data_IF_831520288048
#
_entry.id   IF_831520288048
#
_cell.length_a   1.000
_cell.length_b   1.000
_cell.length_c   1.000
_cell.angle_alpha   90.00
_cell.angle_beta   90.00
_cell.angle_gamma   90.00
#
_symmetry.space_group_name_H-M   'P 1'
#
loop_
_entity.id
_entity.type
_entity.pdbx_description
1 polymer ?
#
# COMPACT_ATOMS: atom_id res chain seq x y z
N UNK A 1 51.34 -9.17 4.96
CA UNK A 1 52.11 -10.89 4.49
C UNK A 1 51.97 -11.30 3.24
N UNK A 2 52.72 -11.48 2.21
CA UNK A 2 52.76 -12.46 0.42
C UNK A 2 51.58 -11.27 0.09
N UNK A 3 52.54 -10.61 -1.14
CA UNK A 3 52.92 -11.12 -2.49
C UNK A 3 51.87 -11.64 -3.36
N UNK A 4 51.23 -11.32 -4.39
CA UNK A 4 51.52 -11.29 -5.74
C UNK A 4 51.34 -12.40 -6.32
N UNK A 5 51.33 -12.35 -7.75
CA UNK A 5 51.47 -12.74 -8.95
C UNK A 5 50.42 -11.73 -10.05
N UNK A 6 51.52 -11.28 -10.82
CA UNK A 6 50.60 -10.41 -12.64
C UNK A 6 50.77 -12.03 -13.20
N UNK A 7 50.09 -11.75 -14.41
CA UNK A 7 50.45 -12.54 -15.72
C UNK A 7 49.92 -11.60 -16.92
N UNK A 8 50.74 -11.14 -17.54
CA UNK A 8 50.92 -11.07 -18.71
C UNK A 8 50.91 -11.85 -19.72
N UNK A 9 50.51 -12.32 -20.91
CA UNK A 9 51.23 -12.38 -21.91
C UNK A 9 50.73 -12.95 -23.56
N UNK A 10 51.51 -12.04 -24.53
CA UNK A 10 51.84 -12.76 -25.52
C UNK A 10 50.18 -13.21 -26.86
N UNK A 11 50.06 -12.32 -27.95
CA UNK A 11 50.69 -12.55 -29.32
C UNK A 11 50.14 -13.86 -29.76
N UNK A 12 49.52 -13.95 -30.78
CA UNK A 12 49.68 -14.30 -32.16
C UNK A 12 48.88 -13.37 -33.26
N UNK A 13 49.57 -12.91 -34.22
CA UNK A 13 50.36 -12.94 -35.30
C UNK A 13 50.06 -13.66 -36.52
N UNK A 14 49.69 -13.24 -37.48
CA UNK A 14 49.92 -12.87 -38.96
C UNK A 14 48.87 -14.39 -39.58
N UNK A 15 47.89 -13.20 -40.39
CA UNK A 15 47.65 -13.80 -41.95
C UNK A 15 47.50 -12.79 -43.01
N UNK A 16 48.01 -12.87 -43.93
CA UNK A 16 48.20 -11.57 -45.07
C UNK A 16 47.64 -11.60 -46.16
N UNK A 17 47.05 -10.42 -46.72
CA UNK A 17 46.67 -10.36 -48.52
C UNK A 17 45.88 -10.59 -49.18
N UNK A 18 44.37 -9.67 -49.27
CA UNK A 18 44.75 -8.95 -50.84
C UNK A 18 43.27 -8.27 -50.73
N UNK A 19 44.12 -6.58 -50.27
CA UNK A 19 44.65 -5.48 -51.83
C UNK A 19 43.09 -5.79 -52.20
N UNK A 20 42.44 -4.44 -52.51
CA UNK A 20 41.17 -4.07 -52.63
C UNK A 20 40.83 -2.47 -51.77
N UNK A 21 41.77 -1.78 -52.16
CA UNK A 21 41.10 -0.66 -51.49
C UNK A 21 40.57 1.06 -52.50
N UNK A 22 39.78 1.79 -52.78
CA UNK A 22 39.59 2.46 -51.28
C UNK A 22 37.76 2.52 -51.35
N UNK A 23 37.28 1.97 -50.06
CA UNK A 23 36.11 2.90 -49.66
C UNK A 23 35.98 3.59 -48.45
N UNK A 24 36.75 4.97 -48.49
CA UNK A 24 36.37 5.79 -47.75
C UNK A 24 34.81 6.14 -46.81
N UNK A 25 34.14 5.36 -46.72
CA UNK A 25 32.49 5.24 -46.37
C UNK A 25 33.45 4.01 -45.22
N UNK A 26 34.03 3.36 -45.35
CA UNK A 26 33.94 2.52 -44.02
C UNK A 26 34.47 2.77 -42.54
N UNK A 27 35.49 3.98 -42.73
CA UNK A 27 36.64 4.65 -41.60
C UNK A 27 35.67 5.58 -40.63
N UNK A 28 34.76 6.12 -41.28
CA UNK A 28 33.81 7.37 -40.19
C UNK A 28 32.75 6.63 -39.93
N UNK A 29 31.94 5.35 -40.18
CA UNK A 29 31.00 4.17 -39.65
C UNK A 29 32.01 3.82 -38.50
N UNK A 30 32.66 2.82 -38.48
CA UNK A 30 33.27 2.94 -37.42
C UNK A 30 34.07 3.27 -36.26
N UNK A 31 34.25 4.74 -36.57
CA UNK A 31 34.29 5.66 -35.87
C UNK A 31 32.96 6.47 -35.23
N UNK A 32 32.03 6.44 -35.91
CA UNK A 32 30.69 6.49 -34.98
C UNK A 32 30.51 5.53 -34.34
N UNK A 33 30.34 4.49 -34.51
CA UNK A 33 29.93 3.50 -33.68
C UNK A 33 30.66 3.09 -32.84
N UNK A 34 32.19 3.66 -32.73
CA UNK A 34 32.90 3.64 -31.47
C UNK A 34 32.71 5.07 -29.95
N UNK A 35 32.37 5.75 -31.19
CA UNK A 35 31.60 7.05 -30.43
C UNK A 35 30.04 6.45 -29.70
N UNK A 36 29.38 6.01 -30.47
CA UNK A 36 28.31 5.08 -30.17
C UNK A 36 28.03 4.15 -28.90
N UNK A 37 28.90 3.38 -28.92
CA UNK A 37 29.72 2.58 -28.20
C UNK A 37 29.97 2.64 -27.13
N UNK A 38 31.09 4.16 -26.42
CA UNK A 38 31.66 4.73 -25.58
C UNK A 38 30.25 5.63 -25.04
N UNK A 39 29.81 6.11 -25.75
CA UNK A 39 28.08 6.83 -25.04
C UNK A 39 26.86 5.71 -24.42
N UNK A 40 27.74 4.85 -24.83
CA UNK A 40 26.45 3.77 -23.90
C UNK A 40 27.29 3.33 -22.88
N UNK A 41 28.30 2.84 -23.28
CA UNK A 41 29.34 2.63 -21.65
C UNK A 41 29.29 3.68 -20.60
N UNK A 42 29.19 4.60 -21.33
CA UNK A 42 28.92 5.87 -20.07
C UNK A 42 27.79 6.36 -19.55
N UNK A 43 26.50 5.75 -20.04
CA UNK A 43 25.57 5.69 -20.01
C UNK A 43 24.90 4.51 -19.38
N UNK A 44 25.78 3.22 -19.13
CA UNK A 44 25.64 2.18 -18.55
C UNK A 44 26.14 2.30 -17.31
N UNK A 45 27.52 3.26 -17.08
CA UNK A 45 28.45 3.39 -16.07
C UNK A 45 27.85 4.65 -14.97
N UNK A 46 27.13 5.30 -15.85
CA UNK A 46 26.23 6.23 -14.82
C UNK A 46 24.70 5.30 -14.37
N UNK A 47 23.94 4.42 -14.96
CA UNK A 47 23.04 3.80 -14.71
C UNK A 47 23.37 2.83 -13.36
N UNK A 48 24.78 2.05 -13.54
CA UNK A 48 25.12 1.57 -11.93
C UNK A 48 25.19 2.35 -11.29
N UNK A 49 26.49 3.50 -11.26
CA UNK A 49 26.22 3.95 -10.03
C UNK A 49 25.14 4.78 -9.29
N UNK A 50 23.76 5.50 -10.49
CA UNK A 50 22.68 5.82 -9.70
C UNK A 50 21.72 4.41 -9.10
N UNK A 51 22.12 3.30 -9.80
CA UNK A 51 20.92 1.80 -8.95
C UNK A 51 21.84 1.43 -7.89
N UNK A 52 23.20 1.84 -7.29
CA UNK A 52 24.04 1.86 -6.44
C UNK A 52 23.61 2.71 -4.95
N UNK A 53 23.72 3.86 -5.38
CA UNK A 53 23.18 4.78 -4.39
C UNK A 53 21.79 4.34 -4.55
N UNK A 54 20.75 4.36 -5.28
CA UNK A 54 19.84 3.99 -4.89
C UNK A 54 19.52 2.77 -3.50
N UNK A 55 20.11 1.99 -3.98
CA UNK A 55 20.58 0.90 -3.31
C UNK A 55 21.07 0.90 -1.85
N UNK A 56 22.10 2.04 -1.98
CA UNK A 56 22.51 2.72 -0.66
C UNK A 56 21.62 2.85 0.19
N UNK A 57 20.89 3.72 -0.44
CA UNK A 57 19.70 4.85 0.20
C UNK A 57 18.65 4.30 0.95
N UNK A 58 18.52 3.36 0.41
CA UNK A 58 17.04 2.20 0.63
C UNK A 58 17.57 1.15 1.89
N UNK A 59 19.21 0.44 1.71
CA UNK A 59 19.65 0.25 3.02
C UNK A 59 20.02 0.98 3.65
N UNK A 60 19.70 2.34 4.46
CA UNK A 60 20.10 3.50 5.10
C UNK A 60 18.17 3.81 5.51
N UNK A 61 17.37 3.76 4.62
CA UNK A 61 16.15 3.77 5.21
C UNK A 61 15.64 2.39 5.92
N UNK A 62 15.76 1.41 5.52
CA UNK A 62 15.70 0.15 6.34
C UNK A 62 16.47 0.16 7.63
N UNK A 63 17.59 0.48 7.89
CA UNK A 63 18.49 0.76 9.36
C UNK A 63 17.79 1.13 10.29
N UNK A 64 17.26 2.77 9.58
CA UNK A 64 16.01 3.68 10.30
C UNK A 64 15.28 3.33 10.66
N UNK A 65 14.17 2.73 9.70
CA UNK A 65 13.45 2.19 10.09
C UNK A 65 13.18 1.23 10.87
N UNK A 66 13.87 0.04 10.78
CA UNK A 66 14.39 -0.61 12.29
C UNK A 66 14.80 -0.08 13.45
N UNK A 67 15.40 0.77 13.52
CA UNK A 67 15.88 1.20 14.67
C UNK A 67 14.90 2.12 15.69
N UNK A 68 13.90 2.69 14.76
CA UNK A 68 12.70 3.25 15.02
C UNK A 68 11.56 2.15 15.50
N UNK A 69 11.65 1.41 15.13
CA UNK A 69 10.85 -0.12 15.56
C UNK A 69 11.30 -0.36 16.71
N UNK A 70 12.47 -0.54 16.86
CA UNK A 70 13.65 -0.98 18.07
C UNK A 70 13.18 -0.17 19.02
N UNK A 71 12.97 1.21 18.98
CA UNK A 71 12.97 1.97 20.02
C UNK A 71 11.04 2.04 20.32
N UNK A 72 10.62 1.61 19.52
CA UNK A 72 8.92 1.95 19.81
C UNK A 72 8.65 0.65 20.79
N UNK A 73 9.33 -0.25 20.15
CA UNK A 73 8.94 -1.77 21.14
C UNK A 73 9.55 -1.75 22.37
N UNK A 74 10.89 -0.75 22.94
CA UNK A 74 11.45 -0.88 23.78
C UNK A 74 10.62 0.19 24.84
N UNK A 75 10.01 1.23 23.78
CA UNK A 75 9.48 2.23 25.38
C UNK A 75 7.82 1.74 25.46
N UNK A 76 7.00 0.63 24.36
CA UNK A 76 6.01 -0.19 24.52
C UNK A 76 6.29 -0.96 25.84
N UNK A 77 7.99 -1.44 25.80
CA UNK A 77 7.94 -2.53 27.32
C UNK A 77 7.98 -1.84 28.57
N UNK A 78 8.51 -0.32 28.09
CA UNK A 78 8.44 0.36 29.23
C UNK A 78 7.50 0.71 29.82
N UNK A 79 6.44 1.26 29.03
CA UNK A 79 5.05 1.60 29.30
C UNK A 79 4.49 0.27 30.00
N UNK A 80 4.17 -0.54 29.71
CA UNK A 80 3.91 -2.10 30.18
C UNK A 80 4.26 -1.84 31.37
N UNK A 81 5.77 -1.92 32.13
CA UNK A 81 5.83 -1.67 33.16
C UNK A 81 5.80 -0.98 34.61
N UNK A 82 5.76 0.56 33.55
CA UNK A 82 5.02 1.16 34.55
C UNK A 82 3.66 1.35 35.14
N UNK A 83 2.73 0.87 33.40
CA UNK A 83 1.20 0.84 33.97
C UNK A 83 1.46 -0.28 34.91
N UNK A 84 2.09 -1.45 34.62
CA UNK A 84 2.02 -2.84 35.79
C UNK A 84 2.22 -2.29 37.04
N UNK A 85 3.34 -1.90 37.32
CA UNK A 85 3.55 -1.12 38.50
C UNK A 85 2.36 0.19 39.41
N UNK A 86 1.97 0.58 38.67
CA UNK A 86 1.04 1.74 38.91
C UNK A 86 -0.47 0.56 39.10
N UNK A 87 -0.82 -0.42 38.73
CA UNK A 87 -1.67 -1.18 39.04
C UNK A 87 -1.22 -2.11 40.24
N UNK A 88 -0.25 -2.46 40.01
CA UNK A 88 0.55 -3.28 41.43
C UNK A 88 0.37 -1.92 42.92
N UNK A 89 0.27 -0.79 42.75
CA UNK A 89 0.54 0.20 43.38
C UNK A 89 -0.75 0.52 44.15
N UNK A 90 -1.94 0.50 43.20
CA UNK A 90 -3.06 1.27 42.94
C UNK A 90 -4.26 -0.28 43.94
N UNK A 91 -3.73 -1.14 43.68
CA UNK A 91 -4.45 -2.59 44.38
C UNK A 91 -3.81 -2.24 45.77
N UNK A 92 -2.63 -2.54 45.98
CA UNK A 92 -1.92 -2.24 47.77
C UNK A 92 -2.46 -1.25 48.36
N UNK A 93 -3.22 0.18 47.90
CA UNK A 93 -3.81 1.34 48.24
C UNK A 93 -5.55 0.74 48.61
N UNK A 94 -6.14 0.25 47.57
CA UNK A 94 -7.37 -0.32 48.05
C UNK A 94 -7.06 -1.36 49.32
N UNK A 95 -6.69 -2.68 49.27
CA UNK A 95 -6.60 -2.67 50.33
C UNK A 95 -5.77 -2.16 51.90
N UNK A 96 -5.48 -1.69 51.90
CA UNK A 96 -5.38 -0.51 52.48
C UNK A 96 -6.56 0.25 53.21
N UNK A 97 -7.67 0.61 52.45
CA UNK A 97 -8.47 1.69 52.58
C UNK A 97 -9.53 0.70 52.91
N UNK A 98 -9.52 -0.09 52.82
CA UNK A 98 -10.40 -1.85 52.96
C UNK A 98 -10.69 -1.87 54.48
N UNK A 99 -9.07 -1.81 54.35
CA UNK A 99 -8.72 -2.47 56.16
C UNK A 99 -9.17 -1.40 56.86
N UNK A 100 -8.39 0.32 56.64
CA UNK A 100 -8.87 1.24 57.92
C UNK A 100 -10.27 1.81 58.05
N UNK A 101 -11.07 1.31 56.58
CA UNK A 101 -12.52 1.92 56.58
C UNK A 101 -13.54 0.96 57.38
N UNK A 102 -12.99 -0.49 57.27
CA UNK A 102 -13.62 -1.34 58.58
C UNK A 102 -13.12 -1.19 59.61
N UNK A 103 -12.00 -1.14 60.28
CA UNK A 103 -11.70 -1.03 61.35
C UNK A 103 -12.36 0.52 62.02
N UNK A 104 -12.39 1.31 61.33
CA UNK A 104 -13.50 3.00 61.65
C UNK A 104 -15.09 2.31 61.90
N UNK A 105 -14.85 1.81 61.55
CA UNK A 105 -16.55 1.43 61.25
C UNK A 105 -16.90 -0.24 62.35
N UNK A 106 -16.18 -0.54 62.67
CA UNK A 106 -15.84 -1.63 64.43
C UNK A 106 -15.79 -0.59 65.22
N UNK A 107 -14.93 0.78 65.56
CA UNK A 107 -15.15 1.49 66.38
C UNK A 107 -16.05 2.47 66.35
N UNK A 108 -16.59 2.40 65.67
CA UNK A 108 -17.91 3.35 65.61
C UNK A 108 -19.27 2.15 66.33
N UNK A 109 -19.13 1.50 65.59
CA UNK A 109 -20.29 0.02 66.42
C UNK A 109 -19.75 -0.01 68.21
N UNK A 110 -18.72 -0.46 68.25
CA UNK A 110 -18.42 -0.21 69.52
C UNK A 110 -18.77 0.85 70.79
N UNK A 111 -18.68 2.13 70.05
CA UNK A 111 -18.66 3.48 70.78
C UNK A 111 -20.32 3.20 70.85
N UNK A 112 -21.03 2.97 70.15
CA UNK A 112 -22.61 2.79 69.92
C UNK A 112 -23.41 2.26 71.26
N UNK A 113 -22.62 1.29 71.37
CA UNK A 113 -22.63 -0.40 72.02
C UNK A 113 -22.43 0.26 73.43
N UNK A 114 -21.77 0.49 73.87
CA UNK A 114 -21.37 1.17 75.36
C UNK A 114 -22.29 2.45 75.32
N UNK A 115 -22.75 3.80 74.27
CA UNK A 115 -23.29 4.35 75.19
C UNK A 115 -24.90 4.26 74.73
N UNK A 116 -24.96 2.74 74.47
CA UNK A 116 -26.35 2.59 74.80
C UNK A 116 -26.67 1.49 76.31
N UNK A 117 -25.77 1.08 76.35
CA UNK A 117 -25.71 0.28 77.71
C UNK A 117 -25.24 1.69 79.20
N UNK A 118 -24.75 2.39 78.66
CA UNK A 118 -24.36 3.30 80.04
C UNK A 118 -25.95 3.77 79.89
N UNK A 119 -26.52 4.54 79.15
CA UNK A 119 -28.31 4.54 79.26
C UNK A 119 -28.65 3.91 79.75
N UNK A 120 -29.02 2.61 79.27
CA UNK A 120 -29.81 1.39 79.78
C UNK A 120 -29.55 1.37 81.30
N UNK A 121 -28.26 1.66 82.02
CA UNK A 121 -28.09 1.59 83.12
C UNK A 121 -28.41 2.73 84.10
N UNK A 122 -27.80 4.23 83.73
CA UNK A 122 -28.78 5.15 84.33
C UNK A 122 -29.88 5.38 84.30
N UNK A 123 -30.63 5.00 83.31
CA UNK A 123 -32.51 4.86 83.14
C UNK A 123 -32.75 3.63 83.93
N UNK A 124 -32.09 2.97 84.91
CA UNK A 124 -32.45 2.12 85.80
C UNK A 124 -32.05 2.02 87.25
N UNK A 125 -31.10 3.31 87.52
CA UNK A 125 -30.70 3.69 88.63
C UNK A 125 -32.30 5.25 89.61
N UNK A 126 -32.97 5.24 88.56
CA UNK A 126 -33.57 7.03 88.69
C UNK A 126 -34.76 6.52 89.16
N UNK A 127 -35.29 5.14 89.67
CA UNK A 127 -37.11 4.30 90.14
C UNK A 127 -37.12 4.14 91.82
N UNK A 128 -37.17 5.25 92.58
CA UNK A 128 -37.14 4.44 94.38
C UNK A 128 -38.18 6.14 94.99
N UNK A 129 -39.11 6.16 95.73
CA UNK A 129 -40.53 6.78 96.19
C UNK A 129 -39.85 7.97 97.12
N UNK A 130 -40.54 9.37 97.04
CA UNK A 130 -41.46 10.18 97.88
C UNK A 130 -41.37 10.75 99.35
N UNK A 131 -40.80 12.02 99.22
CA UNK A 131 -41.14 12.57 100.97
C UNK A 131 -41.99 13.76 101.22
N UNK A 132 -43.05 14.08 101.60
CA UNK A 132 -43.86 15.22 102.33
C UNK A 132 -43.28 16.58 102.03
N UNK A 133 -43.99 17.12 101.38
CA UNK A 133 -45.01 18.49 101.78
C UNK A 133 -44.76 19.38 102.97
N UNK A 134 -45.15 20.99 103.24
CA UNK A 134 -45.92 21.72 102.56
C UNK A 134 -45.71 23.24 102.20
N UNK A 135 -46.99 24.28 102.05
CA UNK A 135 -46.65 25.26 101.37
C UNK A 135 -45.74 26.77 101.80
N UNK A 136 -47.02 27.93 101.12
CA UNK A 136 -47.22 28.46 99.30
C UNK A 136 -46.51 29.39 99.22
N UNK A 137 -47.02 30.46 98.38
CA UNK A 137 -48.53 30.85 97.47
C UNK A 137 -48.04 30.00 96.01
N UNK A 138 -49.33 29.56 95.65
CA UNK A 138 -49.90 29.23 94.06
C UNK A 138 -48.49 29.38 92.95
N UNK A 139 -47.53 27.80 93.43
CA UNK A 139 -46.58 27.77 92.36
C UNK A 139 -47.10 26.63 90.90
N UNK A 140 -48.72 26.02 91.53
CA UNK A 140 -48.96 25.19 90.54
C UNK A 140 -49.41 25.53 88.86
N UNK A 141 -50.17 26.63 88.61
CA UNK A 141 -49.92 26.71 87.40
C UNK A 141 -48.58 27.28 86.67
N UNK A 142 -47.84 27.89 87.43
CA UNK A 142 -46.45 28.26 86.92
C UNK A 142 -45.47 26.71 86.37
N UNK A 143 -45.83 26.38 87.14
CA UNK A 143 -45.37 24.54 87.70
C UNK A 143 -45.97 23.92 86.18
N UNK A 144 -47.20 24.05 85.85
CA UNK A 144 -47.56 23.15 84.82
C UNK A 144 -47.60 24.16 83.52
N UNK A 145 -47.80 24.98 83.84
CA UNK A 145 -47.19 26.02 82.28
C UNK A 145 -45.63 25.42 82.02
N UNK A 146 -44.66 25.54 83.09
CA UNK A 146 -43.52 25.05 82.56
C UNK A 146 -43.29 24.12 82.27
N UNK A 147 -44.00 22.79 83.08
CA UNK A 147 -44.22 21.50 82.35
C UNK A 147 -44.47 21.23 81.13
N UNK A 148 -45.31 21.56 80.75
CA UNK A 148 -46.52 21.94 79.56
C UNK A 148 -45.68 22.47 78.37
N UNK A 149 -44.65 23.42 78.48
CA UNK A 149 -43.72 23.95 77.62
C UNK A 149 -42.32 23.06 77.36
N UNK A 150 -42.18 22.30 78.65
CA UNK A 150 -41.00 21.22 78.54
C UNK A 150 -41.40 19.94 77.86
N UNK A 151 -42.99 19.46 77.90
CA UNK A 151 -43.36 18.61 77.19
C UNK A 151 -43.78 18.77 75.60
N UNK A 152 -43.86 19.78 75.99
CA UNK A 152 -43.87 20.43 74.14
C UNK A 152 -42.73 20.52 73.69
N UNK A 153 -41.85 20.94 73.77
CA UNK A 153 -40.75 21.13 73.18
C UNK A 153 -40.00 19.72 73.48
N UNK A 154 -39.91 18.83 74.15
CA UNK A 154 -39.82 17.51 73.85
C UNK A 154 -40.34 16.77 72.84
N UNK A 155 -41.56 17.05 72.62
CA UNK A 155 -42.69 16.55 71.40
C UNK A 155 -42.18 17.01 70.05
N UNK A 156 -41.86 18.23 70.04
CA UNK A 156 -41.33 19.20 68.58
C UNK A 156 -39.88 18.40 68.58
N UNK A 157 -38.66 18.41 69.10
CA UNK A 157 -37.44 17.68 69.54
C UNK A 157 -37.53 16.10 68.78
N UNK A 158 -38.35 15.49 69.21
CA UNK A 158 -39.28 14.19 68.91
C UNK A 158 -39.96 13.88 67.51
N UNK A 159 -40.63 14.78 66.52
CA UNK A 159 -41.22 14.89 65.75
C UNK A 159 -40.01 15.33 64.66
N UNK A 160 -38.55 16.06 65.39
CA UNK A 160 -37.67 16.75 64.49
C UNK A 160 -36.86 15.39 64.14
N UNK A 161 -36.24 15.12 65.39
CA UNK A 161 -35.55 13.68 65.19
C UNK A 161 -36.23 12.46 64.13
N UNK A 162 -37.46 12.33 64.72
CA UNK A 162 -38.48 11.69 63.73
C UNK A 162 -38.28 12.21 62.02
N UNK A 163 -38.08 13.23 61.83
CA UNK A 163 -37.93 13.51 60.03
C UNK A 163 -36.74 13.76 60.00
N UNK A 164 -35.60 13.83 60.90
CA UNK A 164 -34.57 13.70 60.49
C UNK A 164 -33.84 12.28 60.11
N UNK A 165 -34.32 11.32 60.85
CA UNK A 165 -34.74 9.71 60.63
C UNK A 165 -35.24 9.39 59.44
N UNK A 166 -36.33 9.54 59.19
CA UNK A 166 -37.19 9.60 57.95
C UNK A 166 -35.81 9.97 56.49
N UNK A 167 -35.52 10.96 56.99
CA UNK A 167 -34.58 11.85 55.62
C UNK A 167 -33.56 10.54 55.28
N UNK A 168 -32.67 10.62 56.77
CA UNK A 168 -31.57 9.27 56.46
C UNK A 168 -32.06 8.12 55.67
N UNK A 169 -32.98 7.36 56.22
CA UNK A 169 -33.46 6.17 55.86
C UNK A 169 -33.83 6.48 54.83
N UNK A 170 -34.31 7.49 54.18
CA UNK A 170 -34.67 7.81 52.29
C UNK A 170 -33.09 7.83 52.01
N UNK A 171 -31.91 8.14 52.73
CA UNK A 171 -31.07 8.57 51.77
C UNK A 171 -30.25 6.71 51.58
N UNK A 172 -29.85 6.42 52.96
CA UNK A 172 -29.21 4.93 52.83
C UNK A 172 -30.16 4.46 51.84
N UNK A 173 -31.55 4.25 51.54
CA UNK A 173 -32.19 3.54 50.57
C UNK A 173 -32.19 4.13 49.14
N UNK A 174 -31.64 5.15 48.94
CA UNK A 174 -31.34 5.69 47.71
C UNK A 174 -29.88 5.16 47.24
N UNK A 175 -28.96 5.07 48.58
CA UNK A 175 -27.47 4.60 48.28
C UNK A 175 -27.43 3.36 48.07
N UNK A 176 -28.17 2.16 48.81
CA UNK A 176 -28.38 0.78 48.68
C UNK A 176 -29.00 0.54 46.73
N UNK A 177 -30.33 1.08 46.71
CA UNK A 177 -30.38 1.50 45.19
C UNK A 177 -29.69 1.63 44.10
N UNK A 178 -28.35 2.61 44.58
CA UNK A 178 -27.02 3.45 43.75
C UNK A 178 -26.36 1.94 43.54
N UNK A 179 -26.05 1.30 44.93
CA UNK A 179 -24.83 0.35 45.19
C UNK A 179 -25.43 -0.88 44.14
N UNK A 180 -26.63 -1.22 44.63
CA UNK A 180 -27.45 -2.11 43.19
C UNK A 180 -27.60 -1.89 41.88
N UNK A 181 -27.59 -0.81 41.68
CA UNK A 181 -27.30 -0.66 40.16
C UNK A 181 -25.67 -0.76 39.67
N UNK A 182 -24.96 -0.27 40.57
CA UNK A 182 -23.54 -0.81 40.33
C UNK A 182 -22.97 -1.99 40.25
N UNK A 183 -23.20 -2.65 41.33
CA UNK A 183 -22.97 -4.15 40.69
C UNK A 183 -23.52 -5.10 39.56
N UNK A 184 -24.85 -4.22 39.24
CA UNK A 184 -25.23 -4.89 38.46
C UNK A 184 -24.44 -4.47 37.11
N UNK A 185 -24.18 -3.12 37.03
CA UNK A 185 -23.18 -2.96 35.95
C UNK A 185 -21.74 -3.44 35.95
N UNK A 186 -21.22 -3.63 36.88
CA UNK A 186 -19.84 -4.97 37.45
C UNK A 186 -20.41 -6.52 36.77
N UNK A 187 -21.14 -6.66 37.21
CA UNK A 187 -21.74 -8.19 36.34
C UNK A 187 -21.95 -8.25 34.94
N UNK A 188 -22.34 -6.61 34.09
CA UNK A 188 -22.38 -6.97 33.08
C UNK A 188 -20.93 -6.91 32.40
N UNK A 189 -20.16 -6.32 33.00
CA UNK A 189 -18.59 -5.94 32.62
C UNK A 189 -17.85 -6.95 32.63
N UNK A 190 -17.89 -8.00 33.78
CA UNK A 190 -17.46 -9.23 34.14
C UNK A 190 -17.63 -10.29 32.96
N UNK A 191 -18.94 -10.53 32.86
CA UNK A 191 -19.66 -11.53 32.00
C UNK A 191 -19.10 -11.08 30.03
N UNK A 192 -18.37 -8.98 29.77
CA UNK A 192 -17.81 -9.17 28.65
C UNK A 192 -16.11 -8.90 28.68
N UNK A 193 -15.88 -9.25 29.95
CA UNK A 193 -14.20 -9.64 29.64
C UNK A 193 -14.28 -10.86 29.89
N UNK A 194 -15.36 -11.89 30.66
CA UNK A 194 -15.03 -13.22 30.00
C UNK A 194 -15.68 -13.79 28.91
N UNK A 195 -16.19 -13.21 28.13
CA UNK A 195 -16.39 -13.28 26.80
C UNK A 195 -15.25 -12.93 25.90
N UNK A 196 -14.47 -11.85 25.74
CA UNK A 196 -13.34 -11.36 25.29
C UNK A 196 -12.47 -12.15 25.41
N UNK A 197 -12.07 -12.87 26.40
CA UNK A 197 -11.15 -13.47 26.95
C UNK A 197 -11.55 -15.14 26.08
N UNK A 198 -12.35 -15.89 26.53
CA UNK A 198 -13.02 -16.68 25.76
C UNK A 198 -12.79 -16.80 24.15
N UNK A 199 -12.92 -15.40 23.75
CA UNK A 199 -12.98 -15.52 22.08
C UNK A 199 -11.65 -14.91 22.14
N UNK A 200 -10.72 -14.56 22.34
CA UNK A 200 -9.12 -14.22 22.55
C UNK A 200 -8.29 -15.29 22.59
N UNK A 201 -8.88 -16.30 23.41
CA UNK A 201 -8.43 -17.42 23.67
C UNK A 201 -8.06 -18.83 22.16
N UNK A 202 -9.53 -18.51 22.00
CA UNK A 202 -10.45 -18.90 20.40
C UNK A 202 -9.34 -18.46 19.71
N UNK A 203 -9.52 -17.25 19.63
CA UNK A 203 -8.49 -16.31 17.80
C UNK A 203 -6.67 -16.99 18.19
N UNK A 204 -6.19 -17.00 19.31
CA UNK A 204 -4.72 -17.57 19.51
C UNK A 204 -4.98 -19.24 19.19
N UNK A 205 -5.99 -19.98 19.57
CA UNK A 205 -6.16 -21.33 18.87
C UNK A 205 -6.17 -21.46 17.29
N UNK A 206 -6.95 -20.75 16.65
CA UNK A 206 -7.45 -20.79 15.62
C UNK A 206 -6.05 -20.14 14.77
N UNK A 207 -4.91 -19.04 15.10
CA UNK A 207 -3.32 -18.94 14.90
C UNK A 207 -2.86 -20.04 14.75
N UNK A 208 -2.53 -20.60 16.12
CA UNK A 208 -1.68 -21.96 16.16
C UNK A 208 -2.33 -23.25 15.55
N UNK A 209 -3.60 -23.09 15.03
CA UNK A 209 -3.84 -23.68 13.54
C UNK A 209 -3.80 -23.47 12.24
N UNK A 210 -3.26 -22.24 12.08
CA UNK A 210 -2.81 -21.95 10.60
C UNK A 210 -2.52 -22.84 10.35
N UNK A 211 -2.77 -22.86 8.59
CA UNK A 211 -2.38 -23.95 7.54
C UNK A 211 -0.73 -23.86 7.97
N UNK A 212 0.26 -25.27 7.86
CA UNK A 212 1.36 -25.37 8.05
C UNK A 212 2.44 -24.58 7.07
N UNK A 213 3.14 -23.79 8.22
CA UNK A 213 3.81 -23.25 7.23
C UNK A 213 4.87 -23.77 6.40
N UNK A 214 4.97 -25.05 6.52
CA UNK A 214 5.82 -26.24 5.53
C UNK A 214 5.14 -25.96 4.37
N UNK A 215 3.22 -26.77 4.59
CA UNK A 215 2.45 -26.71 3.44
C UNK A 215 3.21 -25.31 2.16
N UNK A 216 2.49 -24.26 2.70
CA UNK A 216 2.72 -22.70 1.99
C UNK A 216 4.41 -22.85 1.45
N UNK A 217 5.12 -22.94 2.39
CA UNK A 217 6.75 -23.44 1.99
C UNK A 217 6.62 -23.95 0.71
N UNK A 218 6.77 -25.82 0.87
CA UNK A 218 6.06 -26.17 -0.50
C UNK A 218 5.60 -25.82 -1.75
N UNK A 219 4.50 -25.38 -1.49
CA UNK A 219 3.91 -24.83 -2.53
C UNK A 219 4.36 -23.38 -2.99
N UNK A 220 5.10 -22.94 -2.08
CA UNK A 220 5.91 -21.57 -3.26
C UNK A 220 7.12 -22.22 -3.49
N UNK A 221 7.60 -23.34 -3.32
CA UNK A 221 9.17 -23.68 -3.69
C UNK A 221 8.14 -24.64 -5.00
N UNK A 222 7.23 -24.99 -5.14
CA UNK A 222 6.56 -25.93 -6.38
C UNK A 222 6.57 -24.75 -7.86
N UNK A 223 5.59 -23.46 -7.48
CA UNK A 223 6.12 -22.84 -8.21
C UNK A 223 7.10 -21.95 -8.61
N UNK A 224 8.29 -21.74 -7.65
CA UNK A 224 9.72 -21.42 -8.20
C UNK A 224 9.96 -22.49 -8.93
N UNK A 225 9.80 -23.61 -8.74
CA UNK A 225 10.43 -25.07 -10.04
C UNK A 225 9.79 -24.32 -11.31
N UNK A 226 8.40 -24.28 -11.33
CA UNK A 226 7.41 -24.65 -12.02
C UNK A 226 8.04 -22.86 -13.09
N UNK A 227 8.16 -22.08 -12.31
CA UNK A 227 8.79 -20.96 -13.24
C UNK A 227 10.12 -20.92 -13.83
N UNK A 228 11.13 -21.62 -13.17
CA UNK A 228 12.48 -21.79 -13.74
C UNK A 228 12.22 -22.50 -14.62
N UNK A 229 11.01 -23.84 -14.57
CA UNK A 229 11.41 -24.90 -15.73
C UNK A 229 10.61 -24.38 -17.18
N UNK A 230 9.54 -23.73 -17.20
CA UNK A 230 9.04 -22.74 -17.64
C UNK A 230 10.11 -21.47 -18.59
N UNK A 231 11.06 -20.67 -17.45
CA UNK A 231 11.74 -20.18 -18.11
C UNK A 231 13.12 -21.07 -18.90
N UNK A 232 13.55 -22.06 -18.75
CA UNK A 232 14.04 -22.64 -19.46
C UNK A 232 13.65 -23.09 -20.76
N UNK A 233 12.48 -23.54 -20.74
CA UNK A 233 11.59 -24.05 -22.21
C UNK A 233 11.86 -22.87 -22.70
N UNK A 234 11.69 -21.88 -22.30
CA UNK A 234 11.46 -20.24 -23.13
C UNK A 234 13.36 -19.93 -23.70
N UNK A 235 13.81 -20.06 -22.91
CA UNK A 235 15.52 -19.83 -23.55
C UNK A 235 15.77 -21.14 -24.15
N UNK A 236 15.37 -22.44 -24.39
CA UNK A 236 15.48 -22.97 -25.68
C UNK A 236 14.60 -23.43 -26.91
N UNK A 237 13.45 -23.05 -26.68
CA UNK A 237 12.80 -22.37 -28.42
C UNK A 237 13.41 -21.00 -28.31
N UNK A 238 14.11 -19.80 -27.43
CA UNK A 238 14.45 -18.73 -28.16
C UNK A 238 15.86 -19.19 -28.93
N UNK A 239 16.66 -20.12 -27.76
CA UNK A 239 17.83 -20.49 -28.88
C UNK A 239 17.77 -21.39 -29.92
N UNK A 240 16.61 -22.55 -29.94
CA UNK A 240 16.35 -22.79 -31.78
C UNK A 240 15.85 -22.28 -32.22
N UNK A 241 15.46 -20.92 -32.27
CA UNK A 241 14.60 -20.02 -33.14
C UNK A 241 15.90 -18.99 -33.63
N UNK A 242 16.80 -18.69 -32.56
CA UNK A 242 17.81 -17.74 -33.27
C UNK A 242 18.84 -18.86 -33.92
N UNK A 243 19.08 -19.87 -34.08
CA UNK A 243 19.88 -20.67 -34.81
C UNK A 243 19.35 -21.40 -35.71
N UNK A 244 17.87 -21.44 -35.90
CA UNK A 244 16.95 -21.43 -37.01
C UNK A 244 17.29 -20.01 -38.29
N UNK A 245 17.00 -18.77 -37.76
CA UNK A 245 17.36 -17.78 -38.25
C UNK A 245 18.59 -17.29 -39.01
N UNK A 246 19.16 -18.06 -38.11
CA UNK A 246 21.03 -17.70 -38.21
C UNK A 246 21.20 -18.57 -39.84
N UNK A 247 20.82 -19.89 -39.56
CA UNK A 247 20.79 -20.85 -40.28
C UNK A 247 20.50 -20.44 -41.98
N UNK A 248 19.08 -20.25 -41.65
CA UNK A 248 18.40 -19.08 -42.98
C UNK A 248 19.00 -17.78 -43.51
N UNK A 249 19.56 -16.92 -42.69
CA UNK A 249 20.90 -16.15 -43.23
C UNK A 249 21.31 -16.32 -43.86
N UNK A 250 22.25 -17.09 -43.55
CA UNK A 250 23.37 -18.05 -43.87
C UNK A 250 23.06 -18.85 -45.17
N UNK A 251 22.09 -19.14 -45.31
CA UNK A 251 21.53 -20.14 -46.45
C UNK A 251 20.51 -18.81 -47.59
N UNK A 252 20.45 -17.82 -47.26
CA UNK A 252 20.48 -16.70 -47.92
C UNK A 252 21.63 -15.64 -48.61
N UNK A 253 22.38 -15.49 -47.93
CA UNK A 253 23.63 -15.02 -48.09
C UNK A 253 24.38 -15.63 -49.00
N UNK A 254 24.63 -17.37 -48.80
CA UNK A 254 24.92 -18.11 -49.66
C UNK A 254 24.43 -18.37 -51.31
N UNK A 255 22.82 -18.18 -51.13
CA UNK A 255 22.34 -17.85 -52.67
C UNK A 255 22.69 -16.69 -52.95
N UNK A 256 22.71 -15.34 -52.53
CA UNK A 256 22.88 -14.00 -53.22
C UNK A 256 24.26 -13.99 -53.44
N UNK A 257 25.47 -14.65 -53.03
CA UNK A 257 26.79 -15.39 -53.31
C UNK A 257 26.78 -15.86 -54.58
N UNK A 258 25.88 -17.09 -54.83
CA UNK A 258 26.05 -17.68 -55.97
C UNK A 258 25.14 -16.81 -57.49
N UNK A 259 24.08 -16.17 -57.19
CA UNK A 259 23.20 -15.17 -58.06
C UNK A 259 24.79 -14.00 -58.27
N UNK A 260 25.30 -13.53 -57.46
CA UNK A 260 26.26 -12.31 -57.88
C UNK A 260 27.37 -12.99 -58.14
N UNK A 261 27.93 -14.36 -58.22
CA UNK A 261 28.60 -14.96 -59.19
C UNK A 261 28.14 -15.28 -60.57
N UNK A 262 26.65 -15.54 -60.73
CA UNK A 262 26.08 -15.72 -62.10
C UNK A 262 26.12 -14.40 -62.88
N UNK A 263 25.91 -13.34 -61.92
CA UNK A 263 25.50 -12.15 -63.02
C UNK A 263 26.62 -11.71 -63.19
N UNK A 264 28.09 -11.95 -62.62
CA UNK A 264 29.38 -11.55 -63.04
C UNK A 264 29.80 -12.28 -64.32
N UNK A 265 30.03 -13.37 -64.35
CA UNK A 265 29.64 -14.43 -65.41
C UNK A 265 29.62 -13.67 -66.58
N UNK A 266 27.81 -13.79 -66.12
CA UNK A 266 26.58 -12.90 -67.46
C UNK A 266 27.36 -11.86 -68.13
N UNK A 267 28.07 -11.33 -66.80
CA UNK A 267 28.30 -9.79 -67.51
C UNK A 267 30.02 -9.89 -68.43
N UNK A 268 30.59 -10.73 -67.45
CA UNK A 268 32.15 -11.21 -68.42
C UNK A 268 31.68 -12.03 -69.69
N UNK A 269 30.82 -12.53 -69.94
CA UNK A 269 30.76 -13.58 -70.64
C UNK A 269 29.88 -12.65 -72.08
N UNK A 270 29.01 -11.58 -71.58
CA UNK A 270 28.46 -10.73 -72.60
C UNK A 270 29.44 -9.46 -72.85
N UNK A 271 30.78 -9.13 -72.14
CA UNK A 271 32.07 -8.19 -72.01
C UNK A 271 32.48 -9.07 -73.67
N UNK A 272 32.58 -10.40 -73.17
CA UNK A 272 33.65 -11.11 -74.10
C UNK A 272 33.29 -11.14 -75.48
N UNK A 273 31.37 -11.41 -75.87
CA UNK A 273 31.21 -11.63 -76.80
C UNK A 273 30.72 -10.33 -77.50
N UNK A 274 30.65 -9.10 -77.13
CA UNK A 274 31.21 -7.23 -77.50
C UNK A 274 32.04 -7.74 -78.25
N UNK A 275 32.97 -7.56 -77.59
CA UNK A 275 34.49 -7.89 -77.51
C UNK A 275 35.05 -8.30 -79.53
N UNK A 276 34.76 -9.40 -78.78
CA UNK A 276 34.19 -10.56 -80.02
C UNK A 276 33.98 -9.66 -81.53
N UNK A 277 32.45 -9.43 -81.06
CA UNK A 277 31.82 -8.74 -82.12
C UNK A 277 32.49 -7.22 -82.90
N UNK A 278 32.76 -6.61 -82.11
CA UNK A 278 33.92 -5.32 -82.20
C UNK A 278 35.27 -5.42 -83.24
N UNK A 279 35.40 -7.16 -82.77
CA UNK A 279 36.40 -7.16 -83.71
C UNK A 279 36.32 -7.96 -85.27
N UNK A 280 35.58 -8.56 -84.89
CA UNK A 280 34.43 -9.00 -85.89
C UNK A 280 34.02 -7.88 -86.90
N UNK A 281 33.64 -6.63 -86.49
CA UNK A 281 32.54 -5.72 -87.12
C UNK A 281 33.74 -4.65 -87.94
N UNK A 282 35.02 -4.59 -87.64
CA UNK A 282 36.20 -3.83 -88.19
C UNK A 282 36.40 -3.80 -89.69
N UNK A 283 35.61 -4.84 -89.74
CA UNK A 283 35.30 -5.32 -91.89
C UNK A 283 34.13 -4.37 -92.51
N UNK A 284 33.04 -3.70 -91.76
CA UNK A 284 31.84 -3.70 -92.62
C UNK A 284 31.50 -1.97 -91.92
N UNK A 285 31.13 -0.62 -92.78
CA UNK A 285 30.60 0.60 -92.35
C UNK A 285 29.06 0.09 -92.72
N UNK A 286 28.37 1.52 -91.92
CA UNK A 286 26.93 1.46 -91.76
C UNK A 286 26.00 1.03 -90.87
N UNK A 287 25.30 0.89 -90.05
CA UNK A 287 24.73 2.39 -90.10
C UNK A 287 23.75 2.46 -88.01
N UNK A 288 23.76 3.70 -88.26
CA UNK A 288 22.82 4.53 -86.57
C UNK A 288 21.40 4.17 -86.91
N UNK A 289 20.97 3.94 -85.72
CA UNK A 289 19.47 3.72 -85.01
C UNK A 289 19.19 3.23 -83.89
N UNK A 290 18.28 2.92 -83.16
CA UNK A 290 18.22 4.03 -81.88
C UNK A 290 18.54 4.03 -80.40
N UNK A 291 19.53 4.64 -79.95
CA UNK A 291 19.83 5.01 -78.50
C UNK A 291 18.73 5.54 -77.49
N UNK A 292 17.47 6.04 -78.02
CA UNK A 292 16.90 6.81 -77.59
C UNK A 292 15.62 6.13 -76.60
N UNK A 293 15.59 5.00 -77.06
CA UNK A 293 14.38 4.35 -75.96
C UNK A 293 14.68 3.82 -74.92
N UNK A 294 15.98 3.14 -74.83
CA UNK A 294 16.90 2.59 -73.61
C UNK A 294 16.78 3.90 -72.82
N UNK A 295 16.90 5.28 -73.25
CA UNK A 295 17.41 6.40 -72.25
C UNK A 295 16.42 6.73 -71.57
N UNK A 296 15.86 6.72 -72.58
CA UNK A 296 14.32 6.97 -71.92
C UNK A 296 13.54 6.10 -70.89
N UNK A 297 13.56 5.12 -71.26
CA UNK A 297 13.38 4.30 -69.65
C UNK A 297 13.95 4.54 -68.53
N UNK A 298 15.44 4.17 -68.73
CA UNK A 298 16.96 4.31 -67.60
C UNK A 298 16.01 6.22 -67.09
N UNK A 299 15.98 6.83 -67.73
CA UNK A 299 15.51 8.47 -67.47
C UNK A 299 14.34 7.90 -66.61
N UNK A 300 13.58 7.38 -66.89
CA UNK A 300 11.84 7.64 -66.09
C UNK A 300 11.88 6.41 -65.13
N UNK A 301 12.67 5.71 -64.86
CA UNK A 301 12.93 4.96 -63.93
C UNK A 301 13.71 5.79 -62.70
N UNK A 302 15.26 6.43 -62.86
CA UNK A 302 15.52 7.23 -61.99
C UNK A 302 14.38 8.70 -61.17
N UNK A 303 13.92 9.13 -62.54
CA UNK A 303 12.73 9.96 -61.90
C UNK A 303 11.25 9.29 -60.85
N UNK A 304 11.61 7.83 -60.65
CA UNK A 304 10.59 7.62 -59.56
C UNK A 304 11.30 6.82 -58.90
N UNK A 305 13.07 6.56 -58.90
CA UNK A 305 13.50 6.10 -57.62
C UNK A 305 13.61 7.41 -56.81
N UNK A 306 14.03 8.64 -57.26
CA UNK A 306 14.24 10.10 -56.88
C UNK A 306 12.94 10.62 -56.16
N UNK A 307 11.95 9.71 -56.83
CA UNK A 307 10.62 10.57 -56.63
C UNK A 307 10.37 9.84 -55.02
N UNK A 308 10.42 8.84 -54.39
CA UNK A 308 10.51 7.62 -53.42
C UNK A 308 11.56 7.89 -52.67
N UNK A 309 12.77 8.57 -52.96
CA UNK A 309 13.94 8.54 -52.03
C UNK A 309 13.34 10.13 -51.47
N UNK A 310 12.95 11.30 -52.19
CA UNK A 310 12.26 12.38 -51.31
C UNK A 310 10.79 12.00 -51.09
N UNK A 311 10.00 11.06 -50.87
CA UNK A 311 9.06 10.98 -50.21
C UNK A 311 9.53 10.49 -49.07
N UNK A 312 10.31 9.64 -49.05
CA UNK A 312 10.77 8.94 -47.64
C UNK A 312 11.74 9.67 -46.96
N UNK A 313 12.68 10.75 -47.36
CA UNK A 313 13.32 11.78 -46.54
C UNK A 313 12.13 12.88 -46.18
N UNK A 314 10.93 12.94 -46.51
CA UNK A 314 9.72 13.58 -46.27
C UNK A 314 9.05 13.13 -44.90
N UNK A 315 9.34 11.45 -45.18
CA UNK A 315 8.51 10.75 -44.23
C UNK A 315 9.56 10.55 -42.47
N UNK A 316 11.42 10.65 -43.12
CA UNK A 316 11.66 10.77 -41.96
C UNK A 316 11.83 12.42 -41.25
N UNK A 317 11.55 13.26 -42.08
CA UNK A 317 11.60 14.94 -41.59
C UNK A 317 9.91 14.81 -40.90
N UNK A 318 9.06 14.58 -41.27
CA UNK A 318 7.66 13.79 -40.20
C UNK A 318 7.94 13.33 -39.06
N UNK A 319 8.85 12.45 -39.20
CA UNK A 319 9.09 11.29 -37.48
C UNK A 319 10.05 11.89 -37.27
N UNK A 320 11.06 12.58 -37.42
CA UNK A 320 11.94 13.57 -36.68
C UNK A 320 10.97 14.83 -35.59
N UNK A 321 10.05 15.36 -36.55
CA UNK A 321 9.02 16.24 -35.83
C UNK A 321 8.45 15.87 -34.97
N UNK A 322 7.87 14.89 -35.19
CA UNK A 322 6.62 13.89 -34.37
C UNK A 322 7.46 13.16 -33.00
N UNK A 323 8.61 12.72 -33.42
CA UNK A 323 9.63 12.46 -32.14
C UNK A 323 10.21 13.31 -31.17
N UNK A 324 10.70 14.85 -31.86
CA UNK A 324 10.70 15.84 -31.16
C UNK A 324 9.38 16.80 -30.56
N UNK A 325 8.26 16.09 -30.71
CA UNK A 325 6.87 16.85 -30.32
C UNK A 325 6.60 15.75 -28.95
N UNK A 326 7.07 14.54 -29.43
CA UNK A 326 6.75 13.20 -28.07
C UNK A 326 8.19 13.49 -26.52
N UNK A 327 9.26 13.88 -27.49
CA UNK A 327 10.43 14.38 -26.70
C UNK A 327 9.90 15.33 -25.60
N UNK A 328 8.64 16.66 -26.31
CA UNK A 328 8.68 17.86 -25.62
C UNK A 328 7.55 17.70 -24.51
N UNK A 329 6.24 16.90 -24.85
CA UNK A 329 5.39 15.94 -23.91
C UNK A 329 5.81 15.59 -22.74
N UNK A 330 6.70 14.63 -23.04
CA UNK A 330 7.23 13.99 -21.81
C UNK A 330 8.10 14.67 -20.75
N UNK A 331 8.95 16.12 -21.55
CA UNK A 331 9.56 16.98 -20.76
C UNK A 331 8.58 17.93 -19.92
N UNK A 332 7.75 18.31 -20.42
CA UNK A 332 6.60 18.78 -19.99
C UNK A 332 5.78 17.56 -18.68
N UNK A 333 5.64 16.68 -19.02
CA UNK A 333 5.25 15.67 -17.78
C UNK A 333 5.87 15.55 -16.61
N UNK A 334 7.40 15.23 -17.25
CA UNK A 334 8.38 15.28 -16.46
C UNK A 334 8.75 16.71 -15.21
N UNK A 335 8.48 17.99 -15.74
CA UNK A 335 8.06 18.82 -15.21
C UNK A 335 6.83 19.02 -14.06
N UNK A 336 5.44 18.61 -14.49
CA UNK A 336 4.27 18.65 -13.44
C UNK A 336 4.26 17.57 -12.46
N UNK A 337 5.98 16.27 -12.72
CA UNK A 337 5.92 15.01 -11.65
C UNK A 337 6.63 16.35 -10.65
N UNK A 338 7.74 16.39 -11.32
CA UNK A 338 8.62 17.41 -10.24
C UNK A 338 7.88 18.41 -8.91
N UNK A 339 7.31 19.29 -9.92
CA UNK A 339 6.32 20.01 -9.14
C UNK A 339 5.25 19.58 -8.34
N UNK A 340 4.84 18.44 -8.53
CA UNK A 340 3.77 17.99 -7.82
C UNK A 340 4.29 17.12 -6.38
N UNK A 341 5.55 16.57 -6.72
CA UNK A 341 6.33 15.97 -5.53
C UNK A 341 6.66 16.87 -5.32
N UNK A 342 7.29 18.22 -5.16
CA UNK A 342 7.74 19.11 -4.37
C UNK A 342 6.25 19.94 -3.85
N UNK A 343 5.37 20.44 -3.95
CA UNK A 343 3.75 20.42 -2.90
C UNK A 343 3.74 19.42 -2.18
N UNK A 344 3.93 18.33 -2.71
CA UNK A 344 3.98 16.95 -1.72
C UNK A 344 4.82 17.49 -0.72
N UNK A 345 6.02 17.50 -0.55
CA UNK A 345 6.68 18.02 0.05
C UNK A 345 6.68 19.33 1.12
N UNK A 346 6.67 20.12 0.69
CA UNK A 346 5.96 21.21 1.14
C UNK A 346 4.81 21.10 2.03
N UNK A 347 4.03 20.47 1.50
CA UNK A 347 2.49 19.90 2.54
C UNK A 347 3.27 18.71 3.67
N UNK A 348 4.02 18.13 3.77
CA UNK A 348 4.47 17.68 4.48
C UNK A 348 5.78 18.03 5.31
N UNK A 349 6.12 19.05 5.00
CA UNK A 349 7.39 20.33 5.55
C UNK A 349 6.81 20.74 6.84
N UNK A 350 5.10 21.57 5.93
CA UNK A 350 3.67 22.38 6.63
C UNK A 350 3.57 21.77 7.52
N UNK A 351 3.31 20.34 7.98
CA UNK A 351 2.19 19.73 8.88
C UNK A 351 3.73 19.60 9.94
N UNK A 352 4.86 18.58 9.45
CA UNK A 352 6.16 18.25 10.06
C UNK A 352 6.48 19.91 11.24
N UNK A 353 6.84 20.72 10.47
CA UNK A 353 7.24 22.22 11.33
C UNK A 353 6.10 22.79 12.99
N UNK A 354 5.08 21.78 12.47
CA UNK A 354 3.86 22.16 13.62
C UNK A 354 4.08 21.31 14.76
N UNK A 355 4.97 20.03 14.62
CA UNK A 355 5.62 19.36 15.56
C UNK A 355 6.78 19.34 15.96
N UNK A 356 7.49 19.78 15.88
CA UNK A 356 9.13 20.01 15.96
C UNK A 356 9.34 21.32 17.13
N UNK A 357 8.97 22.19 17.28
CA UNK A 357 9.87 23.01 17.69
C UNK A 357 9.33 23.40 19.16
N UNK A 358 9.12 22.07 19.71
CA UNK A 358 8.61 22.22 21.57
C UNK A 358 9.32 20.96 21.94
N UNK A 359 10.38 20.85 21.37
CA UNK A 359 11.93 19.69 21.94
C UNK A 359 13.25 20.26 22.31
N UNK A 360 13.16 20.67 23.64
CA UNK A 360 14.43 21.16 24.71
C UNK A 360 15.40 22.30 24.45
N UNK A 361 14.58 22.76 25.10
CA UNK A 361 15.89 24.11 26.15
C UNK A 361 15.26 24.55 27.40
N UNK A 362 15.85 24.26 28.69
CA UNK A 362 15.65 24.44 29.88
C UNK A 362 16.74 25.59 30.30
N UNK A 363 15.99 26.95 30.57
CA UNK A 363 16.27 27.63 31.35
C UNK A 363 15.55 28.09 32.78
N UNK A 364 16.11 28.49 34.10
CA UNK A 364 15.39 28.82 34.91
C UNK A 364 14.96 30.26 35.21
N UNK A 365 14.23 31.11 35.74
CA UNK A 365 13.19 32.13 34.74
C UNK A 365 14.35 33.69 35.36
N UNK A 366 13.85 34.67 34.41
CA UNK A 366 13.07 35.78 34.71
C UNK A 366 11.63 35.92 34.36
N UNK A 367 11.06 36.92 35.04
CA UNK A 367 9.68 37.23 34.91
C UNK A 367 9.43 38.17 33.79
N UNK A 368 8.07 37.84 33.38
CA UNK A 368 7.50 39.06 32.39
C UNK A 368 7.36 39.04 30.83
N UNK A 369 6.35 37.79 30.43
CA UNK A 369 5.89 38.93 29.59
C UNK A 369 4.10 37.72 29.18
N UNK A 370 2.54 38.01 29.39
CA UNK A 370 1.98 37.34 29.22
C UNK A 370 1.87 36.55 27.57
N UNK A 371 2.32 35.50 27.46
CA UNK A 371 1.95 35.27 25.85
C UNK A 371 0.81 33.63 26.69
N UNK A 372 -0.42 34.26 25.83
CA UNK A 372 -1.79 33.37 26.33
C UNK A 372 -1.56 31.79 26.24
N UNK A 373 -1.68 30.99 26.95
CA UNK A 373 -1.82 29.83 26.85
C UNK A 373 -3.03 29.63 27.11
N UNK A 374 -3.82 29.01 26.15
CA UNK A 374 -5.34 28.74 25.86
C UNK A 374 -5.06 26.99 26.31
N UNK A 375 -5.16 26.93 27.49
CA UNK A 375 -5.50 25.81 28.16
C UNK A 375 -6.47 25.02 26.95
N UNK A 376 -6.56 24.37 25.96
CA UNK A 376 -7.63 24.10 25.11
C UNK A 376 -8.75 23.15 25.75
N UNK A 377 -10.10 23.58 26.21
CA UNK A 377 -10.62 23.18 27.02
C UNK A 377 -11.39 22.32 26.20
N UNK A 378 -12.02 21.36 27.08
CA UNK A 378 -12.61 19.73 26.89
C UNK A 378 -13.76 19.92 25.79
N UNK A 379 -14.33 20.86 25.40
CA UNK A 379 -15.29 21.70 24.81
C UNK A 379 -14.75 22.08 23.23
N UNK A 380 -13.49 22.87 23.37
CA UNK A 380 -12.73 22.84 22.18
C UNK A 380 -11.62 21.91 21.93
N UNK A 381 -11.29 20.66 22.76
CA UNK A 381 -11.30 19.60 22.14
C UNK A 381 -12.49 18.79 21.37
N UNK A 382 -13.63 18.65 22.30
CA UNK A 382 -14.92 18.30 21.59
C UNK A 382 -15.01 18.91 20.09
N UNK A 383 -14.96 20.29 20.18
CA UNK A 383 -15.59 21.24 18.80
C UNK A 383 -14.06 20.64 18.34
N UNK A 384 -13.11 20.24 18.67
CA UNK A 384 -12.17 20.14 17.19
C UNK A 384 -12.07 18.53 16.70
N UNK A 385 -12.74 17.52 17.37
CA UNK A 385 -13.29 16.08 16.89
C UNK A 385 -13.81 16.42 15.92
N UNK A 386 -15.33 17.45 16.51
CA UNK A 386 -16.03 17.68 15.81
C UNK A 386 -15.84 18.02 14.19
N UNK A 387 -15.11 18.72 14.09
CA UNK A 387 -14.32 19.51 13.16
C UNK A 387 -13.67 18.71 12.16
N UNK A 388 -13.32 17.70 12.83
CA UNK A 388 -12.38 16.71 12.23
C UNK A 388 -12.85 15.49 11.49
N UNK A 389 -14.11 15.05 12.01
CA UNK A 389 -15.20 14.10 12.05
C UNK A 389 -16.18 14.64 10.85
N UNK A 390 -16.69 16.13 10.64
CA UNK A 390 -16.74 16.18 9.67
C UNK A 390 -16.36 16.47 8.30
N UNK A 391 -14.99 16.55 8.55
CA UNK A 391 -13.29 16.89 7.49
C UNK A 391 -13.78 15.27 6.78
N UNK A 392 -13.67 14.12 7.55
CA UNK A 392 -13.42 13.29 6.69
C UNK A 392 -14.75 12.03 6.14
N UNK A 393 -15.92 13.15 6.79
CA UNK A 393 -16.46 12.50 6.01
C UNK A 393 -17.26 13.08 4.61
N UNK A 394 -16.80 14.54 5.09
CA UNK A 394 -16.99 15.17 3.20
C UNK A 394 -15.82 14.73 2.68
N UNK A 395 -14.46 13.89 2.90
CA UNK A 395 -13.06 13.05 2.51
C UNK A 395 -13.61 11.94 1.55
N UNK A 396 -14.83 10.75 2.42
CA UNK A 396 -15.35 9.97 2.09
C UNK A 396 -16.56 9.97 0.90
N UNK A 397 -17.14 11.41 1.02
CA UNK A 397 -18.14 11.32 -0.13
C UNK A 397 -17.57 11.69 -1.53
N UNK A 398 -16.07 12.44 -1.57
CA UNK A 398 -15.10 12.93 -2.65
C UNK A 398 -14.13 11.85 -2.64
N UNK A 399 -13.79 10.82 -2.24
CA UNK A 399 -13.36 9.28 -2.72
C UNK A 399 -14.38 8.79 -3.11
N UNK A 400 -15.66 8.53 -2.57
CA UNK A 400 -17.42 7.85 -2.85
C UNK A 400 -17.64 8.77 -4.17
N UNK A 401 -17.45 10.22 -4.64
CA UNK A 401 -17.95 10.45 -5.85
C UNK A 401 -16.88 10.18 -6.97
N UNK A 402 -15.40 10.27 -6.65
CA UNK A 402 -14.49 9.78 -7.83
C UNK A 402 -14.38 8.68 -7.85
N UNK A 403 -14.72 7.58 -7.04
CA UNK A 403 -15.16 6.03 -7.47
C UNK A 403 -16.07 6.05 -8.34
N UNK A 404 -17.97 6.46 -8.43
CA UNK A 404 -18.57 6.47 -9.42
C UNK A 404 -18.25 7.04 -10.32
N UNK A 405 -17.12 8.29 -10.40
CA UNK A 405 -17.28 8.93 -11.62
C UNK A 405 -16.26 7.93 -12.25
N UNK A 406 -15.07 7.48 -11.51
CA UNK A 406 -14.39 6.48 -12.12
C UNK A 406 -15.00 5.03 -12.87
N UNK A 407 -16.22 4.39 -11.92
CA UNK A 407 -16.97 3.41 -12.90
C UNK A 407 -17.50 3.72 -14.13
N UNK A 408 -18.28 5.39 -14.13
CA UNK A 408 -18.78 5.88 -15.03
C UNK A 408 -18.20 5.82 -16.37
N UNK A 409 -16.52 6.16 -16.21
CA UNK A 409 -15.97 6.67 -16.96
C UNK A 409 -15.05 5.01 -17.85
N UNK A 410 -15.48 4.01 -16.90
CA UNK A 410 -14.68 2.83 -17.05
C UNK A 410 -16.31 2.27 -18.08
N UNK A 411 -17.60 2.26 -17.72
CA UNK A 411 -18.62 2.35 -18.67
C UNK A 411 -18.58 3.12 -19.57
N UNK A 412 -18.61 4.21 -19.88
CA UNK A 412 -18.25 5.23 -20.88
C UNK A 412 -17.95 5.00 -22.03
N UNK A 413 -16.53 4.89 -21.52
CA UNK A 413 -15.51 4.46 -22.29
C UNK A 413 -16.11 3.51 -23.69
N UNK A 414 -16.39 4.09 -24.63
CA UNK A 414 -16.85 3.27 -26.12
C UNK A 414 -15.76 1.86 -26.04
N UNK A 415 -15.67 0.58 -26.62
CA UNK A 415 -15.19 -0.33 -26.95
C UNK A 415 -14.29 0.62 -28.52
N UNK A 416 -13.80 1.21 -28.40
CA UNK A 416 -12.88 1.59 -29.81
C UNK A 416 -12.30 0.24 -30.70
N UNK A 417 -12.58 0.04 -31.76
CA UNK A 417 -11.92 -1.03 -31.94
C UNK A 417 -10.72 -1.69 -31.20
N UNK A 418 -10.68 -2.67 -31.09
CA UNK A 418 -9.44 -2.94 -30.71
C UNK A 418 -8.47 -3.26 -31.58
N UNK A 419 -7.77 -2.83 -31.88
CA UNK A 419 -6.22 -3.25 -33.41
C UNK A 419 -6.70 -4.99 -33.79
N UNK A 420 -6.68 -5.34 -34.80
CA UNK A 420 -7.02 -6.57 -35.52
C UNK A 420 -6.83 -7.50 -34.78
N UNK A 421 -5.19 -7.41 -33.99
CA UNK A 421 -4.55 -8.60 -33.08
C UNK A 421 -5.63 -8.78 -31.89
N UNK A 422 -5.71 -8.02 -31.48
CA UNK A 422 -7.05 -7.94 -30.30
C UNK A 422 -7.95 -8.56 -30.57
N UNK A 423 -8.70 -8.41 -32.03
CA UNK A 423 -9.98 -8.91 -32.22
C UNK A 423 -9.53 -10.55 -32.90
N UNK A 424 -8.10 -10.88 -33.19
CA UNK A 424 -7.72 -12.17 -33.61
C UNK A 424 -7.75 -12.91 -31.99
N UNK A 425 -6.72 -12.94 -31.21
CA UNK A 425 -6.33 -13.27 -29.92
C UNK A 425 -7.56 -13.80 -29.04
N UNK A 426 -8.66 -12.65 -29.05
CA UNK A 426 -9.66 -12.84 -28.91
C UNK A 426 -10.69 -13.98 -29.04
N UNK A 427 -10.81 -14.14 -30.16
CA UNK A 427 -11.27 -15.30 -31.28
C UNK A 427 -10.36 -16.55 -31.15
N UNK A 428 -9.38 -16.61 -31.35
CA UNK A 428 -8.58 -17.76 -31.10
C UNK A 428 -8.52 -18.24 -29.67
N UNK A 429 -8.60 -17.11 -28.35
CA UNK A 429 -8.66 -17.49 -26.91
C UNK A 429 -10.72 -18.48 -27.07
N UNK A 430 -11.21 -17.57 -27.74
CA UNK A 430 -13.02 -18.37 -27.80
C UNK A 430 -12.60 -19.48 -28.14
N UNK A 431 -12.35 -20.23 -29.40
CA UNK A 431 -12.27 -21.23 -29.89
C UNK A 431 -11.71 -22.51 -28.99
N UNK A 432 -10.19 -22.19 -28.20
CA UNK A 432 -9.58 -22.85 -27.38
C UNK A 432 -10.59 -23.27 -26.08
N UNK A 433 -11.14 -22.10 -26.05
CA UNK A 433 -12.11 -22.40 -24.21
C UNK A 433 -13.12 -23.11 -24.91
N UNK A 434 -14.22 -23.08 -25.89
CA UNK A 434 -15.23 -23.70 -26.96
C UNK A 434 -14.49 -25.44 -26.31
N UNK A 435 -13.11 -25.42 -27.11
CA UNK A 435 -13.09 -26.86 -27.69
C UNK A 435 -12.54 -27.75 -25.74
N UNK A 436 -11.77 -26.99 -25.23
CA UNK A 436 -11.55 -27.48 -24.01
C UNK A 436 -13.19 -27.35 -23.58
N UNK A 437 -14.07 -26.91 -23.36
CA UNK A 437 -15.48 -27.05 -22.39
C UNK A 437 -16.54 -28.15 -23.61
N UNK A 438 -15.97 -28.25 -25.12
CA UNK A 438 -16.78 -29.01 -25.28
C UNK A 438 -16.30 -31.15 -25.17
N UNK A 439 -14.75 -30.66 -24.52
CA UNK A 439 -13.92 -31.64 -24.76
C UNK A 439 -13.61 -32.47 -22.77
N UNK A 440 -14.28 -31.63 -21.97
CA UNK A 440 -14.21 -31.85 -20.66
C UNK A 440 -15.66 -32.60 -20.44
N UNK A 441 -16.21 -33.34 -20.30
CA UNK A 441 -17.59 -33.80 -20.46
C UNK A 441 -17.99 -33.61 -18.98
N UNK A 442 -17.72 -32.71 -17.93
CA UNK A 442 -18.29 -32.47 -16.81
C UNK A 442 -19.02 -30.96 -17.19
N UNK A 443 -20.02 -31.48 -17.28
CA UNK A 443 -21.40 -30.34 -17.17
C UNK A 443 -21.62 -29.31 -16.42
N UNK A 444 -21.06 -29.71 -14.78
CA UNK A 444 -21.38 -28.69 -13.50
C UNK A 444 -20.37 -27.60 -13.38
N UNK A 445 -18.89 -27.99 -14.01
CA UNK A 445 -17.79 -27.27 -14.33
C UNK A 445 -18.23 -26.31 -15.14
N UNK A 446 -18.44 -26.70 -16.71
CA UNK A 446 -18.66 -26.17 -17.58
C UNK A 446 -20.29 -25.00 -17.13
N UNK A 447 -21.34 -25.43 -16.71
CA UNK A 447 -22.14 -24.82 -16.29
C UNK A 447 -21.85 -23.35 -15.54
N UNK A 448 -20.79 -23.50 -14.52
CA UNK A 448 -20.14 -22.57 -13.32
C UNK A 448 -19.08 -21.73 -14.45
N UNK A 449 -18.91 -22.16 -15.40
CA UNK A 449 -17.54 -21.06 -15.55
C UNK A 449 -18.26 -20.20 -17.33
N UNK A 450 -19.26 -20.74 -17.80
CA UNK A 450 -19.35 -20.01 -18.64
C UNK A 450 -20.36 -18.62 -18.51
N UNK A 451 -20.79 -18.08 -17.73
CA UNK A 451 -21.43 -17.01 -17.89
C UNK A 451 -20.26 -15.73 -17.24
N UNK A 452 -19.43 -16.39 -16.60
CA UNK A 452 -17.96 -15.50 -16.05
C UNK A 452 -17.21 -15.42 -17.53
N UNK A 453 -16.96 -16.71 -18.23
CA UNK A 453 -16.15 -16.71 -19.49
C UNK A 453 -16.93 -15.93 -21.02
N UNK A 454 -18.46 -16.20 -20.81
CA UNK A 454 -18.73 -15.15 -21.66
C UNK A 454 -19.03 -13.49 -21.31
N UNK A 455 -19.04 -13.01 -20.16
CA UNK A 455 -18.69 -11.67 -19.84
C UNK A 455 -17.48 -11.13 -20.27
N UNK A 456 -16.48 -11.88 -20.22
CA UNK A 456 -14.50 -11.62 -20.36
C UNK A 456 -14.63 -11.78 -21.55
N UNK A 457 -15.26 -12.62 -22.33
CA UNK A 457 -14.53 -12.94 -23.81
C UNK A 457 -16.06 -12.48 -25.21
N UNK A 458 -16.95 -12.60 -24.49
CA UNK A 458 -17.91 -12.41 -24.98
C UNK A 458 -18.38 -13.25 -26.45
N UNK A 459 -18.79 -14.84 -26.02
CA UNK A 459 -19.00 -15.59 -26.79
C UNK A 459 -20.26 -15.68 -28.18
N UNK A 460 -20.22 -16.03 -29.53
CA UNK A 460 -21.40 -15.87 -29.93
C UNK A 460 -22.68 -17.00 -29.91
N UNK A 461 -23.49 -16.95 -30.43
CA UNK A 461 -24.66 -17.97 -29.99
C UNK A 461 -24.35 -19.11 -30.40
N UNK A 462 -23.46 -19.40 -31.56
CA UNK A 462 -22.93 -20.65 -32.05
C UNK A 462 -21.57 -21.54 -31.36
N UNK A 463 -21.33 -20.39 -30.80
CA UNK A 463 -20.48 -20.83 -29.48
C UNK A 463 -20.74 -21.20 -28.22
N UNK A 464 -21.82 -20.47 -28.00
CA UNK A 464 -22.85 -21.02 -27.15
C UNK A 464 -23.70 -22.41 -27.10
N UNK A 465 -24.56 -22.44 -28.96
CA UNK A 465 -25.12 -23.56 -29.09
C UNK A 465 -23.98 -24.78 -29.24
N UNK A 466 -22.89 -24.72 -29.22
CA UNK A 466 -21.39 -25.59 -29.69
C UNK A 466 -21.28 -26.59 -28.27
N UNK A 467 -21.40 -25.70 -27.23
CA UNK A 467 -21.14 -26.03 -25.52
C UNK A 467 -22.15 -26.35 -25.23
N UNK A 468 -23.41 -26.09 -25.12
CA UNK A 468 -24.75 -26.43 -24.93
C UNK A 468 -24.81 -27.98 -25.11
N UNK A 469 -24.80 -28.31 -26.92
CA UNK A 469 -24.89 -29.29 -27.68
C UNK A 469 -23.81 -30.67 -26.76
N UNK A 470 -22.34 -29.95 -26.54
CA UNK A 470 -21.49 -30.99 -26.03
C UNK A 470 -22.14 -31.27 -24.67
N UNK A 471 -23.30 -30.67 -24.18
CA UNK A 471 -23.46 -30.86 -22.17
C UNK A 471 -24.67 -31.73 -22.16
N UNK A 472 -25.22 -32.05 -23.70
CA UNK A 472 -26.28 -33.22 -23.58
C UNK A 472 -25.72 -34.45 -23.80
#
# INVERSE_FOLDING_TARGET
MSRVTTVDDTEASSGSVTDGGPTDSSAPEVNQLREELQKCQEKFSMWKEKAKIGVENLRAQIIELNHRFEDSEQRGVAERHTVGRFQSSMLAQVDIVCEHSFAAASLFANSLTAQYQTAVETARAAAAPAGSLPPPPSPQDTLIGQLQRTIQGQTDRLKETQHALKKSNKEVQRRAEALQSQDEVIAVLKRRVEALESANTSLQEQLMTVPNMDEWRAALDEHHQQLEHSRLEYEKRESSLVLQHNNEIHALNAAHEEEVRELERDAQERISLAVLNALATQGQVVSPVPEQLATQRAQCQRESEDAAYMDLLSDYKAMETSSAAAVKERDVVLSQQKTLLRDLQDFFRAIGARVVENGSQVPSPPAGSTGSMCELTVDDAIRYLSEHRVRLVALEEECSRWHRELVQLKRSRPSAPLDGLGAQQTQYLRSVVVQLLCSNNNADVAKRLLPVLNVLLKFSDDDLKAVTKAMQ
#
